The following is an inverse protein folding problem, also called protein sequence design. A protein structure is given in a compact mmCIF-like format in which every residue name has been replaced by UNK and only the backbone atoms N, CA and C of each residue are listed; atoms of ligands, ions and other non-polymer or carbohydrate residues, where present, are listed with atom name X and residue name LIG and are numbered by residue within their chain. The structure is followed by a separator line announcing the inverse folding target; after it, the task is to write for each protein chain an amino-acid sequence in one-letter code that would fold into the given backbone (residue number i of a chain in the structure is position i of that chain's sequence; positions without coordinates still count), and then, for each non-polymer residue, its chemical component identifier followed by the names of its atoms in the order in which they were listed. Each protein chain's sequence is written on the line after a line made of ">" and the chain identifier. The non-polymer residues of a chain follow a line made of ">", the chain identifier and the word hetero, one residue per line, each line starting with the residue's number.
data_IF_453464647222
#
_entry.id   IF_453464647222
#
_cell.length_a   1.000
_cell.length_b   1.000
_cell.length_c   1.000
_cell.angle_alpha   90.00
_cell.angle_beta   90.00
_cell.angle_gamma   90.00
#
_symmetry.space_group_name_H-M   'P 1'
#
loop_
_entity.id
_entity.type
_entity.pdbx_description
1 polymer ?
#
# COMPACT_ATOMS: atom_id res chain seq x y z
N UNK A 1 66.05 -7.34 -1.54
CA UNK A 1 65.14 -7.52 -0.56
C UNK A 1 64.09 -6.14 -0.60
N UNK A 2 64.66 -4.91 -1.98
CA UNK A 2 63.20 -4.40 -2.32
C UNK A 2 61.78 -4.98 -3.61
N UNK A 3 62.07 -6.16 -4.18
CA UNK A 3 61.40 -6.49 -4.98
C UNK A 3 60.23 -7.28 -4.28
N UNK A 4 60.29 -7.89 -3.27
CA UNK A 4 59.16 -9.04 -2.35
C UNK A 4 57.86 -7.17 -1.63
N UNK A 5 58.83 -6.39 -1.14
CA UNK A 5 57.92 -5.19 -0.82
C UNK A 5 56.90 -4.16 -1.70
N UNK A 6 57.07 -4.37 -3.10
CA UNK A 6 56.60 -3.67 -4.12
C UNK A 6 55.23 -4.57 -4.66
N UNK A 7 55.55 -5.77 -4.39
CA UNK A 7 54.34 -6.59 -4.97
C UNK A 7 53.64 -7.09 -3.30
N UNK A 8 53.65 -6.91 -2.88
CA UNK A 8 52.99 -6.85 -1.72
C UNK A 8 51.97 -5.67 -1.25
N UNK A 9 52.75 -4.34 -1.61
CA UNK A 9 51.94 -2.88 -1.30
C UNK A 9 51.31 -3.48 -2.65
N UNK A 10 51.59 -3.88 -3.70
CA UNK A 10 50.71 -3.56 -5.04
C UNK A 10 48.96 -4.90 -4.89
N UNK A 11 49.15 -5.70 -4.24
CA UNK A 11 48.48 -7.30 -3.77
C UNK A 11 47.12 -6.53 -2.91
N UNK A 12 47.65 -5.78 -1.71
CA UNK A 12 47.41 -4.75 -0.99
C UNK A 12 46.07 -3.73 -1.26
N UNK A 13 46.94 -3.04 -2.25
CA UNK A 13 46.19 -2.00 -2.96
C UNK A 13 44.85 -2.74 -3.94
N UNK A 14 44.94 -3.69 -4.48
CA UNK A 14 44.04 -4.26 -5.56
C UNK A 14 42.85 -4.60 -4.40
N UNK A 15 43.31 -5.55 -3.10
CA UNK A 15 42.31 -5.98 -2.23
C UNK A 15 41.65 -4.70 -1.51
N UNK A 16 42.04 -3.89 -1.24
CA UNK A 16 41.69 -2.32 -0.97
C UNK A 16 40.70 -1.99 -1.93
N UNK A 17 40.79 -2.00 -3.20
CA UNK A 17 40.01 -1.34 -3.99
C UNK A 17 38.67 -2.35 -4.78
N UNK A 18 38.81 -3.39 -4.30
CA UNK A 18 38.29 -4.46 -4.26
C UNK A 18 37.14 -4.38 -3.51
N UNK A 19 37.50 -4.29 -1.99
CA UNK A 19 36.70 -4.06 -0.87
C UNK A 19 35.98 -2.71 -1.33
N UNK A 20 36.36 -1.73 -1.61
CA UNK A 20 35.43 -0.83 -1.76
C UNK A 20 34.38 -0.44 -2.86
N UNK A 21 34.75 -0.94 -4.25
CA UNK A 21 33.80 -1.40 -5.03
C UNK A 21 32.63 -2.28 -4.92
N UNK A 22 33.15 -3.13 -3.88
CA UNK A 22 32.10 -4.29 -3.72
C UNK A 22 31.09 -3.63 -2.55
N UNK A 23 31.69 -2.93 -1.64
CA UNK A 23 31.17 -1.96 -0.45
C UNK A 23 29.80 -1.27 -1.26
N UNK A 24 30.34 -0.30 -2.44
CA UNK A 24 29.36 0.90 -3.23
C UNK A 24 28.62 0.23 -3.74
N UNK A 25 28.50 -1.04 -4.08
CA UNK A 25 27.69 -1.53 -5.05
C UNK A 25 26.66 -2.06 -4.05
N UNK A 26 27.14 -2.56 -3.19
CA UNK A 26 25.98 -2.85 -1.92
C UNK A 26 25.15 -2.15 -1.73
N UNK A 27 25.92 -0.99 -1.06
CA UNK A 27 25.26 0.25 -0.43
C UNK A 27 24.61 0.85 -1.70
N UNK A 28 24.78 0.66 -3.13
CA UNK A 28 24.11 1.46 -4.46
C UNK A 28 22.85 0.23 -4.25
N UNK A 29 22.77 -1.13 -3.94
CA UNK A 29 21.77 -1.74 -4.35
C UNK A 29 20.62 -1.98 -3.35
N UNK A 30 21.58 -1.63 -2.16
CA UNK A 30 20.68 -1.29 -0.78
C UNK A 30 19.93 -0.01 -0.81
N UNK A 31 20.57 0.75 -1.15
CA UNK A 31 19.67 2.24 -1.54
C UNK A 31 18.83 2.17 -1.93
N UNK A 32 19.18 1.87 -3.59
CA UNK A 32 18.18 1.59 -4.41
C UNK A 32 16.77 0.44 -4.07
N UNK A 33 16.86 -0.42 -3.39
CA UNK A 33 15.93 -1.36 -2.36
C UNK A 33 15.37 -0.52 -1.55
N UNK A 34 15.95 0.60 -0.70
CA UNK A 34 15.29 1.27 0.66
C UNK A 34 14.35 2.76 -0.91
N UNK A 35 15.09 3.03 -1.86
CA UNK A 35 14.45 4.08 -2.01
C UNK A 35 13.30 3.20 -3.25
N UNK A 36 13.35 2.43 -3.52
CA UNK A 36 12.59 1.39 -4.62
C UNK A 36 11.15 1.21 -3.48
N UNK A 37 11.52 1.16 -2.44
CA UNK A 37 10.12 0.91 -1.27
C UNK A 37 9.02 1.92 -1.06
N UNK A 38 8.00 1.20 -0.77
CA UNK A 38 6.25 1.86 -1.09
C UNK A 38 6.46 3.04 -0.29
N UNK A 39 7.69 3.57 0.58
CA UNK A 39 7.46 5.07 0.27
C UNK A 39 6.91 5.94 -0.67
N UNK A 40 7.03 5.12 -2.10
CA UNK A 40 6.95 5.89 -3.45
C UNK A 40 5.32 5.52 -3.95
N UNK A 41 4.30 5.02 -2.96
CA UNK A 41 2.86 4.54 -3.43
C UNK A 41 2.24 5.53 -2.58
N UNK A 42 2.58 6.68 -1.93
CA UNK A 42 1.91 8.15 -1.52
C UNK A 42 0.45 8.47 -2.58
N UNK A 43 1.18 8.47 -4.07
CA UNK A 43 -0.07 8.86 -5.08
C UNK A 43 -1.33 7.80 -5.14
N UNK A 44 -1.53 6.75 -4.28
CA UNK A 44 -2.59 5.93 -4.32
C UNK A 44 -3.15 6.19 -3.37
N UNK A 45 -2.93 7.08 -2.45
CA UNK A 45 -3.74 7.13 -0.85
C UNK A 45 -4.41 8.42 -1.38
N UNK A 46 -5.60 8.38 -0.64
CA UNK A 46 -6.74 9.04 -0.70
C UNK A 46 -6.76 9.55 0.89
N UNK A 47 -6.85 10.88 0.69
CA UNK A 47 -6.75 11.29 2.66
C UNK A 47 -8.09 11.94 2.82
N UNK A 48 -8.46 11.97 4.41
CA UNK A 48 -9.40 13.10 4.81
C UNK A 48 -8.17 13.91 5.99
N UNK A 49 -8.27 15.30 5.35
CA UNK A 49 -7.37 16.16 6.67
C UNK A 49 -8.29 16.47 6.77
N UNK A 50 -8.52 17.04 8.44
CA UNK A 50 -8.82 18.18 9.41
C UNK A 50 -7.66 19.34 9.54
N UNK A 51 -8.00 20.61 9.29
CA UNK A 51 -7.01 21.74 9.79
C UNK A 51 -7.43 21.91 11.28
N UNK A 52 -6.78 21.91 12.31
CA UNK A 52 -6.85 22.33 13.50
C UNK A 52 -6.14 23.90 13.73
N UNK A 53 -6.52 24.93 13.16
CA UNK A 53 -6.03 26.24 13.60
C UNK A 53 -6.41 26.59 14.87
N UNK A 54 -6.85 25.72 15.64
CA UNK A 54 -7.30 26.32 17.29
C UNK A 54 -5.89 25.99 18.06
N UNK A 55 -4.94 27.15 18.07
CA UNK A 55 -4.20 27.06 19.55
C UNK A 55 -2.59 27.90 18.36
N UNK A 56 -2.90 28.65 17.10
CA UNK A 56 -1.41 28.99 16.88
C UNK A 56 -0.33 28.35 15.85
N UNK A 57 -0.97 26.94 15.96
CA UNK A 57 0.15 26.09 15.57
C UNK A 57 -0.82 25.32 14.35
N UNK A 58 -0.36 25.71 13.15
CA UNK A 58 -0.88 24.97 11.76
C UNK A 58 -0.52 23.13 11.94
N UNK A 59 -1.46 22.87 12.31
CA UNK A 59 -1.55 21.17 11.86
C UNK A 59 -1.92 20.98 10.99
N UNK A 60 -1.92 19.82 10.64
CA UNK A 60 -2.76 19.44 9.49
C UNK A 60 -3.10 18.12 10.23
N UNK A 61 -3.78 17.28 10.06
CA UNK A 61 -4.20 16.34 10.70
C UNK A 61 -5.18 15.05 9.74
N UNK A 62 -4.51 13.94 9.53
CA UNK A 62 -5.18 13.15 8.79
C UNK A 62 -5.71 12.57 9.71
N UNK A 63 -7.45 12.40 9.42
CA UNK A 63 -8.12 11.54 10.10
C UNK A 63 -8.79 10.25 9.46
N UNK A 64 -8.69 10.46 8.10
CA UNK A 64 -8.81 9.07 7.51
C UNK A 64 -8.33 8.72 6.16
N UNK A 65 -7.93 7.29 6.42
CA UNK A 65 -7.29 7.01 4.47
C UNK A 65 -7.49 5.86 3.84
N UNK A 66 -7.86 5.96 2.51
CA UNK A 66 -7.93 4.64 1.76
C UNK A 66 -7.21 4.49 0.65
N UNK A 67 -6.32 3.10 0.25
CA UNK A 67 -5.55 3.09 -1.01
C UNK A 67 -6.36 2.57 -1.92
N UNK A 68 -6.39 2.69 -3.42
CA UNK A 68 -6.90 2.98 -4.85
C UNK A 68 -5.77 2.00 -5.22
N UNK A 69 -5.61 0.87 -5.54
CA UNK A 69 -4.86 0.38 -6.55
C UNK A 69 -5.50 0.19 -8.11
N UNK A 70 -5.08 0.62 -8.86
CA UNK A 70 -5.48 0.69 -10.22
C UNK A 70 -4.82 -0.76 -11.29
N UNK A 71 -5.44 -1.48 -11.78
CA UNK A 71 -4.75 -2.24 -12.73
C UNK A 71 -5.49 -2.23 -14.16
N UNK A 72 -4.71 -2.84 -15.36
CA UNK A 72 -5.79 -2.42 -16.40
C UNK A 72 -6.80 -2.66 -16.47
N UNK A 73 -7.63 -3.78 -16.12
CA UNK A 73 -9.10 -4.28 -16.07
C UNK A 73 -9.75 -3.75 -14.64
N UNK A 74 -9.42 -3.23 -13.97
CA UNK A 74 -9.93 -3.68 -12.53
C UNK A 74 -9.25 -2.83 -11.30
N UNK A 75 -9.63 -2.34 -10.31
CA UNK A 75 -9.40 -1.50 -9.12
C UNK A 75 -9.62 -2.74 -7.78
N UNK A 76 -8.56 -2.39 -6.59
CA UNK A 76 -8.38 -2.96 -5.67
C UNK A 76 -8.64 -1.52 -4.86
N UNK A 77 -9.90 -1.80 -3.24
CA UNK A 77 -9.76 -1.25 -2.50
C UNK A 77 -9.06 -1.46 -1.31
N UNK A 78 -8.30 -0.97 -0.83
CA UNK A 78 -7.13 -0.99 0.36
C UNK A 78 -7.24 -0.30 1.53
N UNK A 79 -7.01 -0.63 3.15
CA UNK A 79 -6.40 0.21 3.74
C UNK A 79 -7.62 1.21 4.21
N UNK A 80 -8.54 0.86 3.89
CA UNK A 80 -10.08 1.99 3.91
C UNK A 80 -9.89 2.57 6.17
N UNK A 81 -8.92 3.45 6.36
CA UNK A 81 -9.30 3.33 8.28
C UNK A 81 -9.40 5.04 8.21
N UNK A 82 -10.39 5.17 9.31
CA UNK A 82 -11.24 6.07 9.79
C UNK A 82 -10.58 6.02 11.70
N UNK A 83 -10.03 7.17 11.91
CA UNK A 83 -9.47 7.46 13.09
C UNK A 83 -10.94 7.35 14.56
N UNK A 84 -10.57 6.61 15.31
CA UNK A 84 -11.48 6.39 16.40
C UNK A 84 -12.46 7.31 16.69
N UNK A 85 -12.17 8.68 17.00
CA UNK A 85 -13.04 9.37 17.10
C UNK A 85 -13.82 10.10 16.11
N UNK A 86 -13.73 9.91 14.93
CA UNK A 86 -14.13 10.25 13.61
C UNK A 86 -14.76 9.34 13.16
N UNK A 87 -15.38 8.31 13.67
CA UNK A 87 -15.95 7.04 12.92
C UNK A 87 -17.51 7.61 13.36
N UNK A 88 -18.05 6.98 12.61
CA UNK A 88 -19.56 7.71 12.70
C UNK A 88 -20.49 8.86 11.94
N UNK A 89 -19.41 9.63 11.38
CA UNK A 89 -19.42 10.69 11.13
C UNK A 89 -19.48 11.01 9.50
N UNK A 90 -19.52 9.58 8.90
CA UNK A 90 -19.52 9.71 7.59
C UNK A 90 -18.33 9.82 6.87
N UNK A 91 -17.40 10.27 7.24
CA UNK A 91 -15.98 10.50 6.94
C UNK A 91 -16.10 8.85 6.16
N UNK A 92 -15.49 8.24 6.33
CA UNK A 92 -15.29 6.99 5.97
C UNK A 92 -16.07 6.52 4.53
N UNK A 93 -17.67 7.14 4.62
CA UNK A 93 -18.58 6.75 2.91
C UNK A 93 -18.04 7.96 2.21
N UNK A 94 -17.82 8.84 2.75
CA UNK A 94 -17.29 10.18 2.06
C UNK A 94 -16.12 9.41 1.18
N UNK A 95 -14.98 9.02 2.29
CA UNK A 95 -13.67 8.73 1.49
C UNK A 95 -13.91 7.97 0.65
N UNK A 96 -14.65 6.65 0.48
CA UNK A 96 -14.54 5.50 -0.09
C UNK A 96 -15.20 5.88 -1.12
N UNK A 97 -16.29 6.48 -1.62
CA UNK A 97 -17.05 7.25 -2.33
C UNK A 97 -16.10 8.00 -3.93
N UNK A 98 -15.77 8.84 -3.06
CA UNK A 98 -14.48 9.76 -3.75
C UNK A 98 -13.57 8.54 -4.52
N UNK A 99 -12.72 8.11 -3.78
CA UNK A 99 -11.44 7.00 -4.50
C UNK A 99 -12.37 6.38 -5.45
N UNK A 100 -13.36 5.24 -5.01
CA UNK A 100 -13.95 4.90 -6.22
C UNK A 100 -14.72 5.78 -7.51
N UNK A 101 -15.02 6.46 -7.25
CA UNK A 101 -15.45 7.71 -8.35
C UNK A 101 -14.68 7.57 -9.74
N UNK A 102 -13.11 7.46 -9.57
CA UNK A 102 -12.18 7.27 -10.15
C UNK A 102 -11.92 6.05 -10.49
N UNK A 103 -12.33 5.41 -10.04
CA UNK A 103 -11.94 3.75 -10.06
C UNK A 103 -12.22 3.24 -11.40
N UNK A 104 -11.58 2.37 -12.20
CA UNK A 104 -11.66 1.20 -12.88
C UNK A 104 -12.74 0.18 -12.42
N UNK A 105 -14.02 -0.39 -12.78
CA UNK A 105 -15.04 -0.75 -12.54
C UNK A 105 -14.30 -2.27 -13.34
N UNK A 106 -14.75 -3.62 -12.13
CA UNK A 106 -15.20 -3.61 -11.26
C UNK A 106 -14.08 -3.54 -9.99
N UNK A 107 -14.28 -3.35 -8.75
CA UNK A 107 -13.92 -2.99 -7.56
C UNK A 107 -13.95 -3.69 -6.78
N UNK A 108 -12.32 -4.15 -6.33
CA UNK A 108 -12.60 -5.33 -5.28
C UNK A 108 -11.80 -4.83 -4.06
N UNK A 109 -12.64 -5.76 -2.92
CA UNK A 109 -11.43 -5.56 -1.94
C UNK A 109 -12.19 -6.39 -1.25
N UNK A 110 -11.23 -7.06 0.27
CA UNK A 110 -11.22 -7.72 1.20
C UNK A 110 -12.14 -7.34 2.68
N UNK A 111 -12.93 -7.43 2.53
CA UNK A 111 -13.60 -6.72 3.94
C UNK A 111 -13.31 -7.81 5.28
N UNK A 112 -13.21 -7.11 6.37
CA UNK A 112 -13.35 -7.94 7.51
C UNK A 112 -14.92 -7.90 8.12
N UNK A 113 -15.27 -9.35 8.56
CA UNK A 113 -16.28 -9.60 9.06
C UNK A 113 -17.89 -8.74 9.63
N UNK A 114 -16.90 -7.03 10.32
CA UNK A 114 -17.57 -6.37 10.71
C UNK A 114 -17.82 -4.95 10.17
N UNK A 115 -17.03 -5.08 8.81
CA UNK A 115 -17.55 -3.85 7.71
C UNK A 115 -18.25 -4.41 6.43
N UNK A 116 -18.40 -5.28 6.35
CA UNK A 116 -19.37 -6.24 5.12
C UNK A 116 -20.62 -5.26 5.17
N UNK A 117 -21.29 -4.52 6.44
CA UNK A 117 -22.84 -3.72 6.49
C UNK A 117 -22.40 -2.68 5.50
N UNK A 118 -20.96 -2.02 6.22
CA UNK A 118 -20.47 -0.78 5.39
C UNK A 118 -20.39 -0.44 3.92
N UNK A 119 -19.61 -1.57 3.58
CA UNK A 119 -19.54 -1.93 1.99
C UNK A 119 -20.85 -1.67 1.20
N UNK A 120 -21.51 -3.03 1.61
CA UNK A 120 -23.00 -3.11 1.78
C UNK A 120 -23.90 -2.07 1.33
N UNK A 121 -23.74 -1.09 2.03
CA UNK A 121 -24.37 0.74 1.69
C UNK A 121 -23.38 1.36 0.93
N UNK A 122 -21.94 0.98 0.31
CA UNK A 122 -21.82 1.44 -0.67
C UNK A 122 -21.92 1.28 -2.01
N UNK A 123 -22.85 -0.60 -2.27
CA UNK A 123 -23.34 -1.01 -3.47
C UNK A 123 -22.13 -1.77 -3.80
N UNK A 124 -21.66 -2.14 -2.61
CA UNK A 124 -20.66 -3.41 -2.40
C UNK A 124 -21.35 -5.05 -2.31
N UNK A 125 -21.07 -6.21 -3.07
CA UNK A 125 -21.68 -7.54 -2.70
C UNK A 125 -20.13 -8.20 -2.67
N UNK A 126 -20.80 -9.20 -1.60
CA UNK A 126 -19.98 -10.12 -1.47
C UNK A 126 -20.12 -11.13 -3.11
N UNK A 127 -18.93 -11.61 -3.36
CA UNK A 127 -18.10 -12.92 -3.99
C UNK A 127 -17.56 -14.04 -4.03
N UNK A 128 -17.74 -14.97 -4.35
CA UNK A 128 -17.51 -16.56 -4.08
C UNK A 128 -16.02 -16.19 -3.96
N UNK A 129 -15.18 -16.85 -3.26
CA UNK A 129 -13.64 -16.45 -3.42
C UNK A 129 -13.53 -17.51 -4.52
N UNK A 130 -13.94 -18.28 -5.19
CA UNK A 130 -13.49 -19.49 -6.04
C UNK A 130 -13.87 -18.40 -7.66
N UNK A 131 -14.78 -17.99 -7.68
CA UNK A 131 -14.79 -17.20 -8.66
C UNK A 131 -13.84 -15.64 -9.18
N UNK A 132 -12.55 -15.82 -8.05
CA UNK A 132 -11.50 -14.56 -8.07
C UNK A 132 -10.93 -15.38 -8.88
N UNK A 133 -10.07 -14.82 -9.67
CA UNK A 133 -8.53 -15.29 -10.13
C UNK A 133 -7.45 -15.29 -9.26
N UNK A 134 -6.54 -16.61 -9.34
CA UNK A 134 -5.67 -16.77 -8.42
C UNK A 134 -4.66 -15.51 -7.97
N UNK A 135 -4.39 -14.45 -8.80
CA UNK A 135 -4.00 -13.40 -8.92
C UNK A 135 -4.42 -12.09 -8.08
N UNK A 136 -5.28 -12.06 -7.93
CA UNK A 136 -6.68 -11.22 -7.65
C UNK A 136 -6.45 -11.61 -6.19
N UNK A 137 -6.78 -13.10 -6.23
CA UNK A 137 -7.08 -13.48 -4.68
C UNK A 137 -5.76 -13.33 -3.55
N UNK A 138 -4.43 -13.35 -4.27
CA UNK A 138 -3.20 -13.02 -3.63
C UNK A 138 -3.32 -11.77 -3.13
N UNK A 139 -3.64 -10.51 -4.63
CA UNK A 139 -3.47 -9.27 -3.74
C UNK A 139 -4.64 -8.84 -2.62
N UNK A 140 -5.61 -9.27 -3.00
CA UNK A 140 -6.57 -9.38 -1.71
C UNK A 140 -6.22 -9.80 -0.58
N UNK A 141 -4.97 -10.58 -0.47
CA UNK A 141 -4.28 -11.84 0.46
C UNK A 141 -5.30 -12.26 1.11
N UNK A 142 -6.34 -13.23 0.10
CA UNK A 142 -7.19 -14.33 0.65
C UNK A 142 -6.32 -15.66 0.80
N UNK A 143 -5.49 -15.72 0.25
CA UNK A 143 -4.36 -17.25 0.26
C UNK A 143 -3.37 -16.83 1.10
N UNK A 144 -3.12 -15.45 1.96
CA UNK A 144 -2.57 -15.63 3.33
C UNK A 144 -3.13 -16.08 4.33
N UNK A 145 -2.38 -17.66 5.01
CA UNK A 145 -2.55 -17.66 6.42
C UNK A 145 -3.25 -17.15 7.58
N UNK A 146 -2.49 -16.05 7.62
CA UNK A 146 -2.45 -15.17 8.58
C UNK A 146 -4.15 -14.26 8.27
N UNK A 147 -4.06 -13.72 7.30
CA UNK A 147 -5.54 -12.75 6.78
C UNK A 147 -6.02 -13.76 7.18
N UNK A 148 -6.15 -15.37 7.18
CA UNK A 148 -7.56 -16.20 6.91
C UNK A 148 -8.43 -16.14 8.01
N UNK A 149 -7.26 -16.16 9.22
CA UNK A 149 -8.27 -15.74 10.64
C UNK A 149 -8.59 -14.96 10.89
N UNK A 150 -8.43 -13.72 10.12
CA UNK A 150 -9.24 -12.56 9.84
C UNK A 150 -10.95 -12.80 9.65
N UNK A 151 -11.23 -13.68 9.01
CA UNK A 151 -12.28 -13.89 7.93
C UNK A 151 -12.53 -13.29 7.16
N UNK A 152 -11.29 -12.96 6.18
CA UNK A 152 -11.93 -11.63 4.92
C UNK A 152 -12.73 -12.31 4.24
N UNK A 153 -13.37 -11.39 4.28
CA UNK A 153 -14.52 -11.98 3.05
C UNK A 153 -14.30 -10.97 1.62
N UNK A 154 -14.49 -11.16 0.30
CA UNK A 154 -14.18 -10.45 -0.63
C UNK A 154 -15.16 -9.89 -1.33
N UNK A 155 -15.11 -8.81 -1.71
CA UNK A 155 -16.90 -7.82 -2.31
C UNK A 155 -16.07 -7.73 -3.09
N UNK A 156 -17.17 -6.98 -4.35
CA UNK A 156 -17.00 -6.88 -5.44
C UNK A 156 -18.39 -5.54 -5.73
N UNK A 157 -17.82 -4.51 -6.08
CA UNK A 157 -18.70 -3.28 -7.16
C UNK A 157 -18.44 -3.14 -8.54
N UNK A 158 -19.62 -3.19 -9.14
CA UNK A 158 -19.32 -3.72 -10.49
C UNK A 158 -19.79 -2.38 -11.67
N UNK A 159 -20.01 -1.49 -10.89
CA UNK A 159 -19.94 -0.38 -11.68
C UNK A 159 -20.49 0.84 -10.97
N UNK A 160 -20.51 2.47 -12.01
CA UNK A 160 -20.36 3.51 -11.34
C UNK A 160 -22.01 3.58 -10.98
N UNK A 161 -22.24 4.10 -9.56
CA UNK A 161 -23.31 4.34 -9.34
C UNK A 161 -23.71 6.04 -10.13
N UNK A 162 -24.49 6.10 -11.05
CA UNK A 162 -24.39 7.28 -11.68
C UNK A 162 -25.90 8.19 -10.79
N UNK A 163 -25.09 9.25 -9.80
CA UNK A 163 -25.22 10.18 -8.68
C UNK A 163 -26.49 11.08 -9.31
#
# INVERSE_FOLDING_TARGET
>A
MGLVASWLGWVLAQGLVMVATVGLIIAGVLGGLVLWNPLMSWSEYWVVVVDDSQGGKEGQHVIACAKLYESEKTSELYDVFVGEEWRGLGFGQALVRTAIAEARYPVYLASLPDAIGFYKALGFRVVERTKLDLRLRGRLSLENPHYQKLGLTPMVRSGQVNL
#
